data_IF_813608822256
#
_entry.id   IF_813608822256
#
_cell.length_a   1.000
_cell.length_b   1.000
_cell.length_c   1.000
_cell.angle_alpha   90.00
_cell.angle_beta   90.00
_cell.angle_gamma   90.00
#
_symmetry.space_group_name_H-M   'P 1'
#
loop_
_entity.id
_entity.type
_entity.pdbx_description
1 polymer ?
#
# COMPACT_ATOMS: atom_id res chain seq x y z
N UNK A 1 -24.90 26.15 -17.96
CA UNK A 1 -24.88 25.29 -17.93
C UNK A 1 -24.09 24.55 -17.42
N UNK A 2 -23.79 24.23 -17.56
CA UNK A 2 -22.98 23.20 -16.81
C UNK A 2 -22.87 22.56 -16.87
N UNK A 3 -22.66 22.32 -16.91
CA UNK A 3 -21.84 21.53 -16.90
C UNK A 3 -21.75 20.65 -16.43
N UNK A 4 -21.46 20.56 -15.93
CA UNK A 4 -21.25 20.09 -15.62
C UNK A 4 -21.12 19.01 -15.32
N UNK A 5 -20.50 18.32 -15.28
CA UNK A 5 -20.01 17.73 -15.15
C UNK A 5 -19.16 17.55 -15.37
N UNK A 6 -18.63 17.45 -14.94
CA UNK A 6 -17.95 17.08 -14.88
C UNK A 6 -17.56 16.77 -14.57
N UNK A 7 -17.21 15.57 -14.00
CA UNK A 7 -16.84 15.33 -13.76
C UNK A 7 -15.52 14.37 -13.77
N UNK A 8 -15.25 15.04 -13.07
CA UNK A 8 -13.71 14.51 -12.99
C UNK A 8 -13.29 13.27 -13.13
N UNK A 9 -14.05 12.61 -13.30
CA UNK A 9 -13.98 11.55 -13.32
C UNK A 9 -12.30 11.17 -14.06
N UNK A 10 -11.78 11.66 -14.15
CA UNK A 10 -11.40 11.44 -15.55
C UNK A 10 -10.63 11.61 -15.86
N UNK A 11 -9.68 12.64 -15.50
CA UNK A 11 -8.56 12.98 -15.80
C UNK A 11 -7.69 13.31 -14.54
N UNK A 12 -7.57 12.27 -13.57
CA UNK A 12 -6.49 12.11 -12.72
C UNK A 12 -5.24 12.13 -13.79
N UNK A 13 -3.82 12.57 -13.37
CA UNK A 13 -2.91 12.29 -14.28
C UNK A 13 -2.02 10.95 -13.95
N UNK A 14 -1.42 10.94 -14.97
CA UNK A 14 -1.01 9.69 -14.36
C UNK A 14 -0.44 9.07 -13.36
N UNK A 15 0.42 9.90 -12.53
CA UNK A 15 1.08 9.69 -11.33
C UNK A 15 -0.17 9.40 -10.30
N UNK A 16 -1.41 10.28 -10.67
CA UNK A 16 -2.44 10.47 -9.14
C UNK A 16 -3.31 9.26 -9.91
N UNK A 17 -3.12 9.16 -10.92
CA UNK A 17 -4.28 7.73 -11.31
C UNK A 17 -3.65 6.25 -10.69
N UNK A 18 -1.95 6.17 -10.89
CA UNK A 18 -1.08 5.03 -10.46
C UNK A 18 -1.71 5.51 -8.94
N UNK A 19 -1.39 6.03 -8.57
CA UNK A 19 -1.72 6.45 -6.48
C UNK A 19 -2.81 5.91 -5.93
N UNK A 20 -3.97 6.10 -7.09
CA UNK A 20 -5.47 5.78 -6.48
C UNK A 20 -5.50 4.16 -7.23
N UNK A 21 -4.81 3.42 -7.70
CA UNK A 21 -5.15 2.13 -7.56
C UNK A 21 -4.20 1.50 -6.91
N UNK A 22 -3.08 1.98 -6.40
CA UNK A 22 -2.50 1.31 -5.36
C UNK A 22 -2.73 1.72 -4.10
N UNK A 23 -3.76 3.06 -4.10
CA UNK A 23 -4.82 2.74 -2.53
C UNK A 23 -5.71 1.84 -2.50
N UNK A 24 -6.26 1.39 -3.95
CA UNK A 24 -7.64 0.64 -3.96
C UNK A 24 -6.79 -0.51 -3.68
N UNK A 25 -5.73 -1.15 -4.23
CA UNK A 25 -4.75 -2.60 -4.06
C UNK A 25 -4.69 -2.78 -2.38
N UNK A 26 -4.30 -1.23 -1.65
CA UNK A 26 -3.93 -1.76 0.11
C UNK A 26 -5.35 -1.98 0.76
N UNK A 27 -6.12 -1.19 0.25
CA UNK A 27 -7.56 -1.38 0.79
C UNK A 27 -7.83 -2.55 0.50
N UNK A 28 -7.99 -3.49 -0.12
CA UNK A 28 -8.52 -4.62 -0.63
C UNK A 28 -7.65 -5.72 -0.27
N UNK A 29 -6.31 -5.50 -0.17
CA UNK A 29 -5.59 -6.44 0.62
C UNK A 29 -5.78 -6.83 1.97
N UNK A 30 -6.13 -5.34 2.50
CA UNK A 30 -6.54 -5.33 3.83
C UNK A 30 -7.79 -5.77 4.65
N UNK A 31 -8.79 -5.92 3.83
CA UNK A 31 -9.99 -6.35 4.11
C UNK A 31 -10.25 -7.61 3.94
N UNK A 32 -9.20 -8.24 2.89
CA UNK A 32 -9.78 -9.81 2.25
C UNK A 32 -8.04 -10.75 2.62
N UNK A 33 -8.79 -12.05 2.15
CA UNK A 33 -7.33 -13.10 1.62
C UNK A 33 -6.82 -12.19 -0.10
N UNK A 34 -5.65 -12.37 0.31
CA UNK A 34 -4.91 -12.37 -1.24
C UNK A 34 -5.71 -13.16 -2.05
N UNK A 35 -5.76 -14.49 -2.09
CA UNK A 35 -6.55 -15.72 -3.06
C UNK A 35 -7.84 -15.11 -3.22
N UNK A 36 -8.62 -14.00 -2.51
CA UNK A 36 -10.07 -13.53 -2.96
C UNK A 36 -9.83 -11.97 -3.66
N UNK A 37 -9.00 -11.68 -3.59
CA UNK A 37 -8.50 -9.94 -4.15
C UNK A 37 -8.58 -10.11 -5.61
N UNK A 38 -9.24 -9.74 -6.53
CA UNK A 38 -9.16 -9.21 -8.20
C UNK A 38 -8.52 -8.47 -8.48
N UNK A 39 -8.51 -8.30 -9.51
CA UNK A 39 -8.08 -6.94 -10.18
C UNK A 39 -9.15 -6.18 -10.35
N UNK A 40 -10.58 -6.76 -10.81
CA UNK A 40 -11.61 -6.48 -11.34
C UNK A 40 -12.13 -5.60 -9.79
N UNK A 41 -12.09 -6.25 -8.92
CA UNK A 41 -11.62 -5.03 -7.50
C UNK A 41 -11.30 -4.30 -6.99
N UNK A 42 -10.12 -3.96 -7.52
CA UNK A 42 -9.40 -3.27 -7.19
C UNK A 42 -9.61 -1.71 -8.27
N UNK A 43 -9.88 -2.13 -9.50
CA UNK A 43 -9.96 -1.49 -10.66
C UNK A 43 -11.03 -0.90 -10.16
N UNK A 44 -12.33 -1.22 -9.49
CA UNK A 44 -13.63 -0.55 -9.22
C UNK A 44 -13.50 0.11 -8.25
N UNK A 45 -12.64 -0.18 -7.48
CA UNK A 45 -11.93 0.70 -6.07
C UNK A 45 -11.36 2.21 -6.31
N UNK A 46 -11.04 1.98 -7.63
CA UNK A 46 -10.02 2.76 -7.82
C UNK A 46 -10.83 3.33 -9.17
N UNK A 47 -12.18 3.28 -9.15
CA UNK A 47 -12.84 4.04 -10.30
C UNK A 47 -11.99 4.12 -12.23
N UNK A 48 -11.50 3.13 -11.98
CA UNK A 48 -10.59 2.68 -12.95
C UNK A 48 -11.31 1.04 -13.77
N UNK A 49 -11.21 0.95 -15.63
CA UNK A 49 -11.31 -0.51 -15.67
C UNK A 49 -9.94 -1.02 -15.46
N UNK A 50 -10.00 -2.66 -15.71
CA UNK A 50 -9.03 -3.37 -15.42
C UNK A 50 -8.08 -3.24 -16.59
N UNK A 51 -8.25 -3.23 -18.22
CA UNK A 51 -7.25 -2.60 -18.91
C UNK A 51 -6.38 -1.61 -18.34
N UNK A 52 -7.20 -0.49 -17.63
CA UNK A 52 -6.14 0.57 -17.09
C UNK A 52 -4.99 0.10 -16.26
N UNK A 53 -5.77 -0.61 -15.17
CA UNK A 53 -4.49 -0.92 -14.28
C UNK A 53 -3.29 -2.07 -14.72
N UNK A 54 -4.18 -2.59 -15.69
CA UNK A 54 -2.69 -2.83 -16.79
C UNK A 54 -1.88 -2.62 -17.59
N UNK A 55 -2.09 -1.24 -17.62
CA UNK A 55 -1.14 0.07 -18.01
C UNK A 55 0.02 0.14 -16.73
N UNK A 56 -0.35 0.00 -16.04
CA UNK A 56 0.81 0.22 -14.58
C UNK A 56 0.93 -0.46 -13.38
N UNK A 57 0.83 -1.78 -13.88
CA UNK A 57 1.18 -2.67 -13.17
C UNK A 57 0.64 -4.30 -14.01
N UNK A 58 1.49 -5.09 -13.74
CA UNK A 58 1.81 -6.53 -14.45
C UNK A 58 0.56 -7.50 -14.00
N UNK A 59 -0.08 -7.17 -12.84
CA UNK A 59 -1.31 -7.79 -12.31
C UNK A 59 -1.36 -7.45 -10.70
N UNK A 60 -2.27 -8.59 -10.00
CA UNK A 60 -1.93 -8.65 -8.70
C UNK A 60 -1.20 -8.82 -8.11
N UNK A 61 0.10 -9.57 -8.24
CA UNK A 61 1.15 -9.70 -7.76
C UNK A 61 2.09 -8.47 -7.42
N UNK A 62 2.13 -7.65 -8.85
CA UNK A 62 3.08 -6.57 -8.67
C UNK A 62 2.39 -5.76 -8.06
N UNK A 63 1.03 -5.42 -7.86
CA UNK A 63 -0.02 -4.79 -7.23
C UNK A 63 0.75 -4.94 -6.12
N UNK A 64 0.76 -6.07 -5.56
CA UNK A 64 0.83 -6.10 -4.01
C UNK A 64 2.19 -6.06 -3.39
N UNK A 65 3.15 -5.80 -4.40
CA UNK A 65 4.61 -6.11 -4.28
C UNK A 65 5.09 -4.41 -4.24
N UNK A 66 4.45 -3.72 -4.69
CA UNK A 66 4.07 -2.29 -4.90
C UNK A 66 3.58 -2.18 -3.62
N UNK A 67 2.87 -2.27 -2.70
CA UNK A 67 2.02 -1.68 -1.95
C UNK A 67 2.87 -2.12 -0.91
N UNK A 68 3.89 -3.43 -0.78
CA UNK A 68 4.96 -3.59 0.45
C UNK A 68 6.14 -2.49 0.50
N UNK A 69 6.08 -2.11 -1.23
CA UNK A 69 7.47 -1.60 -1.39
C UNK A 69 7.22 -0.03 -0.79
N UNK A 70 6.11 0.18 -1.01
CA UNK A 70 5.65 1.88 -0.59
C UNK A 70 5.37 1.82 0.94
N UNK A 71 5.19 0.88 1.69
CA UNK A 71 4.52 0.99 3.26
C UNK A 71 6.36 0.86 3.37
N UNK A 72 7.03 -0.23 3.52
CA UNK A 72 8.40 -0.36 3.70
C UNK A 72 9.26 1.32 3.23
N UNK A 73 9.03 2.12 2.22
CA UNK A 73 9.86 3.00 1.89
C UNK A 73 9.41 4.17 3.16
N UNK A 74 8.05 3.92 3.07
CA UNK A 74 7.30 5.16 4.44
C UNK A 74 7.49 4.73 5.93
N UNK A 75 7.99 3.13 6.14
CA UNK A 75 8.38 2.86 7.26
C UNK A 75 9.51 3.84 7.46
N UNK A 76 10.36 3.53 6.61
CA UNK A 76 11.63 3.68 7.03
C UNK A 76 12.36 5.41 6.98
N UNK A 77 11.28 5.72 5.80
CA UNK A 77 11.21 7.46 6.20
C UNK A 77 10.86 7.88 7.77
N UNK A 78 10.07 7.55 8.21
CA UNK A 78 9.30 7.78 9.33
C UNK A 78 10.26 7.32 10.92
N UNK A 79 10.86 6.30 10.71
CA UNK A 79 11.97 6.15 11.54
C UNK A 79 13.20 6.96 11.33
N UNK A 80 13.49 7.60 10.48
CA UNK A 80 14.87 7.98 10.49
C UNK A 80 13.92 9.27 10.96
N UNK A 81 13.01 9.87 10.77
CA UNK A 81 12.47 11.18 11.08
C UNK A 81 12.61 11.67 12.39
N UNK A 82 11.81 10.48 13.49
CA UNK A 82 11.89 9.77 14.39
C UNK A 82 13.30 10.22 15.60
N UNK A 83 14.29 9.67 14.86
CA UNK A 83 15.33 9.35 15.02
C UNK A 83 16.15 10.72 15.01
N UNK A 84 16.25 11.38 14.09
CA UNK A 84 16.87 12.69 13.62
C UNK A 84 16.06 13.85 14.29
N UNK A 85 14.93 13.90 15.44
CA UNK A 85 14.11 14.96 16.03
C UNK A 85 14.98 14.07 17.25
N UNK A 86 15.20 13.24 17.47
CA UNK A 86 15.67 12.73 19.17
C UNK A 86 17.37 13.84 19.41
N UNK A 87 17.09 14.14 20.98
CA UNK A 87 18.15 15.18 20.73
C UNK A 87 19.41 14.24 20.76
N UNK A 88 20.31 15.12 20.77
CA UNK A 88 21.93 14.27 20.42
C UNK A 88 22.91 13.92 21.54
N UNK A 89 23.09 13.08 21.87
CA UNK A 89 23.64 12.08 22.95
C UNK A 89 22.37 10.76 23.64
N UNK A 90 21.35 11.01 22.86
CA UNK A 90 20.21 9.82 23.17
C UNK A 90 20.83 8.43 23.19
N UNK A 91 20.82 7.51 24.22
CA UNK A 91 21.22 6.62 24.49
C UNK A 91 20.63 5.33 23.10
N UNK A 92 21.90 4.52 22.10
CA UNK A 92 21.61 3.68 21.51
C UNK A 92 20.12 2.70 21.69
N UNK A 93 19.83 2.49 22.93
CA UNK A 93 18.78 1.62 23.44
C UNK A 93 17.38 2.34 23.06
N UNK A 94 17.24 3.70 23.13
CA UNK A 94 16.45 4.70 23.42
C UNK A 94 16.08 5.35 21.51
N UNK A 95 16.95 5.08 20.78
CA UNK A 95 16.95 5.18 19.48
C UNK A 95 16.18 3.62 19.06
N UNK A 96 16.66 2.57 19.59
CA UNK A 96 15.80 1.38 19.12
C UNK A 96 13.99 1.37 19.94
N UNK A 97 14.06 1.72 20.81
CA UNK A 97 12.65 1.87 21.03
C UNK A 97 11.62 2.91 20.58
N UNK A 98 12.52 3.92 20.17
CA UNK A 98 11.58 4.61 19.28
C UNK A 98 11.45 3.98 17.47
N UNK A 99 12.59 3.74 17.47
CA UNK A 99 12.52 2.77 15.84
C UNK A 99 11.09 1.54 15.90
N UNK A 100 11.04 0.89 17.58
CA UNK A 100 10.40 -0.24 17.54
C UNK A 100 8.92 0.63 17.74
N UNK A 101 8.66 1.63 18.32
CA UNK A 101 7.41 2.51 18.20
C UNK A 101 6.76 2.69 17.21
N UNK A 102 7.25 3.59 16.12
CA UNK A 102 7.44 4.03 14.74
C UNK A 102 7.20 2.93 13.72
N UNK A 103 7.94 1.73 14.12
CA UNK A 103 7.66 0.49 13.12
C UNK A 103 6.03 -0.49 13.66
N UNK A 104 5.43 -0.38 14.97
CA UNK A 104 4.31 -0.77 15.02
C UNK A 104 3.44 -0.13 15.26
N UNK A 105 3.57 1.30 15.04
CA UNK A 105 2.54 1.84 15.02
C UNK A 105 1.85 2.03 13.49
N UNK A 106 3.44 1.79 12.73
CA UNK A 106 3.19 1.63 11.38
C UNK A 106 2.45 0.53 10.73
N UNK A 107 2.62 -0.42 11.29
CA UNK A 107 2.12 -2.00 10.92
C UNK A 107 0.67 -1.97 10.83
N UNK A 108 0.43 -1.22 12.48
CA UNK A 108 -1.38 -0.91 12.55
C UNK A 108 -1.62 -0.39 11.81
N UNK A 109 -1.54 0.70 11.73
CA UNK A 109 -1.98 1.70 10.28
C UNK A 109 -1.87 1.10 8.79
N UNK A 110 -1.40 0.33 8.62
CA UNK A 110 -1.08 -0.52 7.09
C UNK A 110 -1.19 -2.07 7.03
N UNK A 111 -2.32 -2.53 7.46
CA UNK A 111 -2.93 -3.79 7.69
C UNK A 111 -2.92 -4.54 6.19
N UNK A 112 -2.98 -3.97 5.15
CA UNK A 112 -2.90 -4.37 3.73
C UNK A 112 -1.54 -4.88 3.59
N UNK A 113 -0.47 -3.91 3.39
CA UNK A 113 0.62 -4.49 3.41
C UNK A 113 2.04 -5.17 4.32
N UNK A 114 1.18 -5.62 5.79
CA UNK A 114 2.11 -6.32 6.58
C UNK A 114 1.25 -7.22 6.97
N UNK A 115 -0.15 -7.82 6.85
CA UNK A 115 -0.73 -8.62 7.34
C UNK A 115 -0.21 -10.41 6.56
N UNK A 116 0.19 -9.98 4.95
CA UNK A 116 0.42 -11.34 4.34
C UNK A 116 1.60 -11.62 4.26
N UNK A 117 2.88 -10.62 4.75
CA UNK A 117 4.35 -10.90 4.70
C UNK A 117 4.27 -12.56 6.14
N UNK A 118 3.74 -12.51 7.01
CA UNK A 118 3.45 -13.05 8.06
C UNK A 118 2.30 -14.49 7.93
N UNK A 119 2.49 -14.52 6.47
CA UNK A 119 1.24 -16.17 5.63
C UNK A 119 2.75 -16.40 5.58
N UNK A 120 2.78 -18.12 5.91
CA UNK A 120 4.08 -19.22 5.71
C UNK A 120 3.73 -19.13 3.77
N UNK A 121 4.87 -18.54 3.29
CA UNK A 121 5.18 -19.38 2.02
C UNK A 121 4.60 -20.50 1.83
N UNK A 122 3.54 -21.16 0.47
CA UNK A 122 3.33 -22.28 0.22
C UNK A 122 1.63 -22.37 1.06
N UNK A 123 1.38 -21.94 1.44
CA UNK A 123 -0.41 -21.97 2.10
C UNK A 123 -0.99 -21.80 1.13
N UNK A 124 -0.48 -21.48 -0.37
CA UNK A 124 -1.68 -21.34 -1.75
C UNK A 124 -2.04 -22.89 -2.09
N UNK A 125 -3.18 -23.38 -2.03
CA UNK A 125 -3.20 -24.38 -2.36
C UNK A 125 -2.35 -24.59 -3.72
N UNK A 126 -1.79 -25.88 -4.31
CA UNK A 126 -0.92 -25.89 -5.41
C UNK A 126 -2.02 -26.11 -5.93
N UNK A 127 -2.44 -25.33 -7.33
CA UNK A 127 -2.78 -25.38 -8.43
C UNK A 127 -4.35 -24.97 -8.48
N UNK A 128 -4.61 -24.23 -9.60
CA UNK A 128 -5.52 -24.11 -10.16
C UNK A 128 -5.39 -23.56 -11.49
#
# INVERSE_FOLDING_TARGET
MARTDSRPRLRLDPDARREAILRSAAAAFAERPYAEVTLADIAEGARASTPLVYRYFHGKEDLYAQVVRESVDALMERQARAIDELPDGVPVRDRIRMATIVYLDHIAAHPGAWAMPLRRPGSEPAGA
#
